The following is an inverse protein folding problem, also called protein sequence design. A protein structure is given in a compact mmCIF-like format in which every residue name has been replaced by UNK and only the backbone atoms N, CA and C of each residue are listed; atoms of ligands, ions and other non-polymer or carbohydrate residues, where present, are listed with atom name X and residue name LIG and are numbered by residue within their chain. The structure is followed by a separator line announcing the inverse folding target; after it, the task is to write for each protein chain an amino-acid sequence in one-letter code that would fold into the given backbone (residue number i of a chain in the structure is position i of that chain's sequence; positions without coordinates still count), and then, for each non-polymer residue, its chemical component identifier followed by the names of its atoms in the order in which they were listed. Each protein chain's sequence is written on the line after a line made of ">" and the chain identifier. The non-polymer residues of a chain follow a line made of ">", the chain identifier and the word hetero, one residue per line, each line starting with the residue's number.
data_IF_367055121741
#
_entry.id   IF_367055121741
#
_cell.length_a   1.000
_cell.length_b   1.000
_cell.length_c   1.000
_cell.angle_alpha   90.00
_cell.angle_beta   90.00
_cell.angle_gamma   90.00
#
_symmetry.space_group_name_H-M   'P 1'
#
loop_
_entity.id
_entity.type
_entity.pdbx_description
1 polymer ?
#
# COMPACT_ATOMS: atom_id res chain seq x y z
N UNK A 1 11.94 -1.64 14.22
CA UNK A 1 11.59 -0.45 13.20
C UNK A 1 10.44 -1.13 12.24
N UNK A 2 9.66 -0.31 12.32
CA UNK A 2 8.25 -0.21 11.40
C UNK A 2 8.56 0.94 10.08
N UNK A 3 8.42 0.11 8.84
CA UNK A 3 8.16 0.88 7.32
C UNK A 3 6.56 0.89 7.19
N UNK A 4 6.19 2.10 7.83
CA UNK A 4 5.07 2.21 7.07
C UNK A 4 4.58 3.14 6.15
N UNK A 5 3.74 3.41 5.00
CA UNK A 5 3.57 4.09 4.12
C UNK A 5 1.81 3.99 4.22
N UNK A 6 1.53 3.07 3.31
CA UNK A 6 0.13 3.33 2.49
C UNK A 6 -1.16 3.54 4.03
N UNK A 7 -0.74 3.08 5.16
CA UNK A 7 -1.55 3.14 5.97
C UNK A 7 -1.97 5.27 6.50
N UNK A 8 -0.70 5.23 6.57
CA UNK A 8 -0.92 6.72 6.45
C UNK A 8 -1.40 7.60 5.65
N UNK A 9 -1.32 6.96 4.26
CA UNK A 9 -2.49 7.83 3.26
C UNK A 9 -4.17 7.32 3.43
N UNK A 10 -4.48 6.67 4.17
CA UNK A 10 -5.67 6.63 4.69
C UNK A 10 -5.85 7.24 6.39
N UNK A 11 -5.36 8.51 6.41
CA UNK A 11 -5.63 9.05 7.45
C UNK A 11 -5.97 10.72 7.17
N UNK A 12 -6.80 11.23 8.03
CA UNK A 12 -7.41 12.71 7.50
C UNK A 12 -7.00 13.36 7.17
N UNK A 13 -5.85 13.73 8.28
CA UNK A 13 -4.44 14.65 7.70
C UNK A 13 -3.77 14.55 6.61
N UNK A 14 -3.73 13.38 5.60
CA UNK A 14 -3.04 13.09 4.55
C UNK A 14 -3.78 13.70 3.48
N UNK A 15 -2.76 14.48 2.80
CA UNK A 15 -3.34 14.87 1.41
C UNK A 15 -3.25 14.21 -0.44
N UNK A 16 -4.29 13.40 0.57
CA UNK A 16 -5.07 12.08 -0.83
C UNK A 16 -6.14 12.53 -0.91
N UNK A 17 -6.48 11.84 -2.05
CA UNK A 17 -7.84 11.93 -2.76
C UNK A 17 -8.83 11.41 -1.89
N UNK A 18 -10.08 11.34 -1.61
CA UNK A 18 -10.80 10.45 -0.95
C UNK A 18 -11.23 8.79 -1.94
N UNK A 19 -11.04 8.78 -2.96
CA UNK A 19 -11.11 7.69 -3.69
C UNK A 19 -9.90 7.04 -3.64
N UNK A 20 -8.85 7.40 -2.92
CA UNK A 20 -7.28 7.21 -3.11
C UNK A 20 -7.42 6.36 -1.11
N UNK A 21 -8.10 6.95 -0.38
CA UNK A 21 -7.92 6.79 1.34
C UNK A 21 -9.31 5.59 1.25
N UNK A 22 -9.97 5.76 0.34
CA UNK A 22 -11.33 4.84 0.21
C UNK A 22 -10.92 3.19 -0.43
N UNK A 23 -10.00 3.71 -1.66
CA UNK A 23 -9.44 2.30 -2.04
C UNK A 23 -8.03 1.45 -1.27
N UNK A 24 -7.80 1.80 -0.55
CA UNK A 24 -6.99 1.85 1.13
C UNK A 24 -7.59 0.70 1.89
N UNK A 25 -8.57 1.26 2.12
CA UNK A 25 -9.47 0.59 3.70
C UNK A 25 -10.07 -0.58 2.55
N UNK A 26 -10.84 -0.40 1.35
CA UNK A 26 -11.70 -1.65 0.81
C UNK A 26 -10.69 -2.40 0.02
N UNK A 27 -9.33 -2.28 0.42
CA UNK A 27 -8.22 -3.24 -0.70
C UNK A 27 -7.77 -4.20 -0.09
N UNK A 28 -6.56 -5.47 -0.04
CA UNK A 28 -6.71 -6.52 0.91
C UNK A 28 -5.23 -6.96 -0.22
N UNK A 29 -4.52 -7.63 0.16
CA UNK A 29 -3.24 -8.30 -0.67
C UNK A 29 -3.37 -8.54 -2.53
N UNK A 30 -4.94 -9.33 -2.43
CA UNK A 30 -5.05 -9.62 -3.60
C UNK A 30 -4.99 -8.76 -4.53
N UNK A 31 -5.46 -7.38 -3.98
CA UNK A 31 -6.12 -5.97 -4.73
C UNK A 31 -4.61 -5.27 -5.13
N UNK A 32 -3.44 -5.77 -4.77
CA UNK A 32 -2.41 -5.15 -5.22
C UNK A 32 -1.60 -5.54 -5.86
N UNK A 33 -1.53 -4.98 -7.84
CA UNK A 33 -0.90 -5.41 -8.71
C UNK A 33 0.26 -4.89 -8.75
N UNK A 34 1.40 -6.07 -9.13
CA UNK A 34 2.69 -5.33 -9.48
C UNK A 34 3.38 -5.60 -10.77
N UNK A 35 3.16 -4.42 -11.09
CA UNK A 35 3.42 -4.00 -12.45
C UNK A 35 5.04 -2.43 -12.60
N UNK A 36 5.28 -3.01 -14.11
CA UNK A 36 6.29 -1.71 -14.13
C UNK A 36 5.62 -0.97 -15.13
N UNK A 37 4.31 -0.80 -15.28
CA UNK A 37 3.82 0.11 -16.58
C UNK A 37 3.83 1.42 -16.36
N UNK A 38 3.56 1.77 -15.18
CA UNK A 38 3.37 3.30 -14.91
C UNK A 38 4.65 4.21 -14.81
N UNK A 39 5.71 3.33 -14.35
CA UNK A 39 6.78 3.76 -13.96
C UNK A 39 8.29 3.78 -14.45
N UNK A 40 8.17 2.69 -15.45
CA UNK A 40 9.20 1.60 -16.65
C UNK A 40 10.29 0.52 -14.64
N UNK A 41 9.57 1.00 -13.70
CA UNK A 41 10.27 0.00 -12.38
C UNK A 41 8.59 -0.47 -11.80
N UNK A 42 9.37 -1.30 -12.13
CA UNK A 42 8.23 -2.65 -10.97
C UNK A 42 7.75 -1.55 -9.44
N UNK A 43 6.83 -1.84 -9.26
CA UNK A 43 5.98 -1.07 -8.19
C UNK A 43 4.73 -1.38 -7.91
N UNK A 44 4.36 -1.70 -6.45
CA UNK A 44 3.03 -2.05 -6.41
C UNK A 44 1.37 -1.08 -6.06
N UNK A 45 0.38 -1.68 -6.49
CA UNK A 45 -0.57 -0.23 -7.12
C UNK A 45 -2.06 -0.85 -6.76
N UNK A 46 -2.94 -0.17 -6.54
CA UNK A 46 -4.36 -0.88 -6.10
C UNK A 46 -4.96 -1.34 -7.37
N UNK A 47 -5.83 -2.17 -7.49
CA UNK A 47 -6.33 -3.09 -8.60
C UNK A 47 -7.47 -1.82 -9.13
N UNK A 48 -8.42 -1.41 -7.77
CA UNK A 48 -9.13 -0.30 -8.32
C UNK A 48 -8.93 1.01 -9.12
N UNK A 49 -7.93 1.55 -8.68
CA UNK A 49 -7.52 2.96 -9.41
C UNK A 49 -6.76 2.27 -11.26
N UNK A 50 -6.44 0.97 -11.24
CA UNK A 50 -6.03 0.61 -12.36
C UNK A 50 -7.34 0.27 -13.30
N UNK A 51 -8.36 -0.12 -12.44
CA UNK A 51 -9.66 -0.71 -13.39
C UNK A 51 -9.99 0.72 -13.72
N UNK A 52 -10.50 1.69 -12.79
CA UNK A 52 -10.99 3.27 -12.68
C UNK A 52 -10.35 3.85 -13.48
N UNK A 53 -9.05 3.60 -13.97
CA UNK A 53 -8.35 4.07 -15.68
C UNK A 53 -8.40 3.65 -16.47
N UNK A 54 -9.45 2.61 -16.84
CA UNK A 54 -9.94 2.17 -17.58
C UNK A 54 -8.79 0.73 -18.23
N UNK A 55 -7.85 0.30 -17.44
CA UNK A 55 -6.88 -1.15 -17.85
C UNK A 55 -7.11 -2.09 -17.20
N UNK A 56 -7.11 -2.94 -17.95
CA UNK A 56 -7.33 -4.73 -17.43
C UNK A 56 -6.02 -5.14 -16.15
N UNK A 57 -6.11 -4.89 -15.35
CA UNK A 57 -4.70 -5.22 -14.94
C UNK A 57 -4.23 -6.97 -14.72
N UNK A 58 -5.38 -7.31 -15.15
CA UNK A 58 -4.76 -9.08 -15.54
C UNK A 58 -4.03 -9.04 -16.97
N UNK A 59 -4.28 -7.99 -17.60
CA UNK A 59 -3.62 -8.02 -19.38
C UNK A 59 -2.76 -6.64 -19.32
N UNK A 60 -2.11 -5.79 -18.47
CA UNK A 60 -1.15 -4.82 -18.78
C UNK A 60 0.05 -5.10 -19.23
N UNK A 61 0.75 -4.11 -20.25
CA UNK A 61 1.60 -4.36 -21.24
C UNK A 61 2.56 -4.31 -20.05
N UNK A 62 3.99 -4.65 -20.58
CA UNK A 62 5.23 -4.33 -20.09
C UNK A 62 5.87 -3.03 -20.70
N UNK A 63 6.29 -1.94 -19.37
CA UNK A 63 6.83 -1.03 -20.18
C UNK A 63 8.52 -1.46 -20.45
N UNK A 64 8.49 -0.30 -21.50
CA UNK A 64 10.04 -1.23 -21.67
C UNK A 64 10.87 0.30 -21.61
N UNK A 65 12.08 -0.09 -20.10
CA UNK A 65 12.60 0.99 -19.92
C UNK A 65 14.11 1.47 -20.49
N UNK A 66 13.67 1.32 -21.81
CA UNK A 66 14.86 2.20 -23.25
C UNK A 66 13.45 3.07 -23.58
N UNK A 67 12.92 3.06 -23.14
CA UNK A 67 11.71 3.87 -23.85
C UNK A 67 11.49 5.46 -22.47
N UNK A 68 11.46 5.16 -21.33
CA UNK A 68 11.29 6.29 -20.44
C UNK A 68 12.09 7.39 -20.90
N UNK A 69 10.95 8.53 -20.69
CA UNK A 69 11.27 9.53 -20.94
C UNK A 69 10.92 10.32 -19.23
N UNK A 70 12.25 10.60 -18.56
CA UNK A 70 12.02 11.31 -17.67
C UNK A 70 11.97 12.61 -18.01
N UNK A 71 12.09 13.18 -19.01
CA UNK A 71 11.65 14.48 -19.39
C UNK A 71 10.34 15.60 -19.14
N UNK A 72 10.05 16.20 -18.75
CA UNK A 72 8.82 17.03 -18.57
C UNK A 72 7.95 17.12 -19.82
N UNK A 73 8.56 16.17 -20.73
CA UNK A 73 7.36 16.74 -21.97
C UNK A 73 6.40 15.37 -22.44
N UNK A 74 5.50 15.86 -21.93
CA UNK A 74 4.22 15.79 -22.92
C UNK A 74 3.56 14.51 -23.16
N UNK A 75 3.47 13.46 -22.52
CA UNK A 75 2.42 12.19 -22.75
C UNK A 75 1.51 12.74 -21.81
N UNK A 76 0.14 13.38 -22.94
CA UNK A 76 -1.37 13.74 -22.41
C UNK A 76 -1.78 12.33 -22.11
N UNK A 77 -1.73 10.92 -22.42
CA UNK A 77 -2.01 10.10 -21.66
C UNK A 77 -1.47 9.64 -19.48
N UNK A 78 -0.61 10.64 -19.64
CA UNK A 78 -0.09 10.22 -17.94
C UNK A 78 -0.81 10.91 -17.27
N UNK A 79 -1.93 11.21 -16.57
CA UNK A 79 -2.14 11.48 -15.35
C UNK A 79 -1.95 10.34 -14.67
N UNK A 80 -1.13 9.68 -14.68
CA UNK A 80 -0.83 7.96 -14.02
C UNK A 80 -0.52 8.28 -12.89
N UNK A 81 0.26 9.45 -12.59
CA UNK A 81 0.61 9.81 -11.05
C UNK A 81 -0.27 10.48 -10.22
N UNK A 82 -1.62 11.14 -10.51
CA UNK A 82 -2.75 11.39 -10.09
C UNK A 82 -3.89 10.07 -10.03
N UNK A 83 -3.92 9.26 -10.49
CA UNK A 83 -4.72 8.43 -10.93
C UNK A 83 -4.97 7.03 -11.05
N UNK A 84 -3.34 6.71 -10.58
CA UNK A 84 -2.86 5.28 -10.49
C UNK A 84 -2.57 5.62 -9.29
N UNK A 85 -2.81 4.38 -8.31
CA UNK A 85 -2.24 4.79 -6.91
C UNK A 85 -1.53 3.88 -6.21
N UNK A 86 -0.18 3.70 -5.69
CA UNK A 86 0.76 2.72 -4.93
C UNK A 86 0.38 2.86 -3.75
N UNK A 87 -0.09 1.67 -3.36
CA UNK A 87 0.06 0.83 -1.90
C UNK A 87 0.92 -0.46 -1.90
N UNK A 88 1.06 -0.72 -0.74
CA UNK A 88 1.64 -2.12 0.14
C UNK A 88 0.98 -3.15 0.22
N UNK A 89 1.22 -4.02 0.04
CA UNK A 89 0.23 -5.53 0.23
C UNK A 89 -0.22 -5.55 1.93
N UNK A 90 0.31 -4.81 2.59
CA UNK A 90 0.11 -4.81 4.05
C UNK A 90 -1.52 -3.85 3.94
N UNK A 91 -2.43 -3.89 3.03
CA UNK A 91 -3.53 -2.62 3.23
C UNK A 91 -4.18 -3.20 4.17
N UNK A 92 -4.53 -4.67 3.86
CA UNK A 92 -5.71 -5.32 4.87
C UNK A 92 -5.73 -5.43 6.36
N UNK A 93 -4.52 -4.46 6.78
CA UNK A 93 -5.02 -3.94 8.27
C UNK A 93 -5.17 -2.95 8.13
N UNK A 94 -5.63 -2.14 6.76
CA UNK A 94 -6.09 -0.74 7.19
C UNK A 94 -7.55 -0.81 7.29
N UNK A 95 -8.48 -0.13 8.32
CA UNK A 95 -9.68 -0.55 8.12
C UNK A 95 -10.77 0.04 8.03
N UNK A 96 -10.42 1.47 8.82
CA UNK A 96 -10.73 2.74 8.41
C UNK A 96 -10.23 3.94 8.19
N UNK A 97 -10.58 4.98 7.59
CA UNK A 97 -10.18 6.15 7.89
C UNK A 97 -9.97 7.36 9.07
N UNK A 98 -9.29 7.28 9.97
CA UNK A 98 -8.74 7.68 11.37
C UNK A 98 -8.01 8.85 11.38
N UNK A 99 -7.40 9.29 11.89
CA UNK A 99 -6.54 10.38 12.76
C UNK A 99 -4.85 9.82 12.73
N UNK A 100 -4.21 10.30 12.69
CA UNK A 100 -2.88 9.73 12.91
C UNK A 100 -2.58 9.43 13.60
N UNK A 101 -3.30 10.13 14.90
CA UNK A 101 -3.09 9.53 16.47
C UNK A 101 -3.44 8.57 16.47
N UNK A 102 -4.94 8.35 16.66
CA UNK A 102 -5.27 7.20 16.39
C UNK A 102 -4.70 5.86 15.77
N UNK A 103 -3.75 5.81 14.76
CA UNK A 103 -3.44 4.97 14.04
C UNK A 103 -1.79 4.65 14.86
N UNK A 104 -1.04 5.51 15.24
CA UNK A 104 -0.14 5.75 15.88
C UNK A 104 -0.28 4.53 17.73
N UNK A 105 -1.41 5.30 18.08
CA UNK A 105 -1.91 4.84 19.45
C UNK A 105 -2.21 3.54 19.15
N UNK A 106 -3.05 2.79 18.33
CA UNK A 106 -3.45 1.25 17.88
C UNK A 106 -2.14 0.44 17.57
N UNK A 107 -1.18 0.79 17.23
CA UNK A 107 0.17 0.15 16.38
C UNK A 107 0.90 0.09 17.54
N UNK A 108 1.04 1.60 18.68
CA UNK A 108 1.49 0.95 20.10
C UNK A 108 1.21 0.18 20.99
N UNK A 109 0.28 0.27 20.87
CA UNK A 109 -0.97 -1.29 21.58
C UNK A 109 -0.42 -2.15 21.12
N UNK A 110 -0.69 -2.85 19.68
CA UNK A 110 -0.66 -3.83 18.85
C UNK A 110 1.11 -4.49 19.17
N UNK A 111 1.64 -3.36 19.36
CA UNK A 111 3.29 -3.90 19.82
C UNK A 111 3.58 -4.45 21.12
N UNK A 112 3.10 -3.82 21.91
CA UNK A 112 2.84 -4.20 23.62
C UNK A 112 2.15 -5.63 23.83
N UNK A 113 1.31 -5.96 22.66
CA UNK A 113 0.48 -6.89 23.35
C UNK A 113 1.11 -8.04 22.08
N UNK A 114 1.62 -8.32 21.03
CA UNK A 114 2.66 -8.82 20.63
C UNK A 114 4.04 -8.91 21.41
N UNK A 115 4.63 -7.59 22.18
CA UNK A 115 5.39 -8.15 23.11
C UNK A 115 5.15 -9.35 24.38
N UNK A 116 3.97 -8.79 24.66
CA UNK A 116 3.43 -10.36 25.68
C UNK A 116 3.21 -11.08 25.57
N UNK A 117 2.71 -11.66 24.29
CA UNK A 117 2.30 -12.77 23.69
C UNK A 117 3.32 -13.44 23.23
N UNK A 118 5.10 -12.77 23.29
CA UNK A 118 6.43 -13.63 22.57
C UNK A 118 6.71 -14.06 24.33
N UNK A 119 6.83 -13.12 25.16
CA UNK A 119 6.95 -13.00 26.48
C UNK A 119 6.25 -14.51 27.34
N UNK A 120 5.22 -14.84 26.95
CA UNK A 120 4.41 -15.70 27.37
C UNK A 120 4.78 -17.59 26.42
N UNK A 121 4.55 -17.01 25.19
CA UNK A 121 5.47 -18.22 24.45
C UNK A 121 6.79 -18.35 24.68
N UNK A 122 7.78 -18.23 24.96
CA UNK A 122 9.11 -18.16 25.34
C UNK A 122 9.20 -18.82 26.24
N UNK A 123 8.36 -19.02 27.38
CA UNK A 123 8.15 -19.85 28.78
C UNK A 123 7.56 -21.49 28.66
N UNK A 124 7.80 -21.94 27.31
CA UNK A 124 7.56 -23.30 26.62
C UNK A 124 9.25 -23.86 26.33
N UNK A 125 9.51 -24.06 27.69
CA UNK A 125 11.09 -25.15 28.12
C UNK A 125 11.30 -26.08 26.69
N UNK A 126 11.78 -26.04 25.67
CA UNK A 126 11.63 -27.15 24.77
C UNK A 126 13.18 -27.90 24.86
N UNK A 127 13.56 -27.60 26.31
CA UNK A 127 15.10 -28.78 26.24
C UNK A 127 14.92 -28.85 27.44
N UNK A 128 13.88 -29.57 28.12
CA UNK A 128 14.29 -30.84 29.07
C UNK A 128 13.90 -32.09 28.87
N UNK A 129 14.70 -32.63 28.48
CA UNK A 129 15.35 -34.18 28.02
C UNK A 129 16.55 -34.61 28.24
#
# INVERSE_FOLDING_TARGET
>A
FAYTGSAFIATKEANADQGYKQGIVDGDASGIVYTNLFTGVHGNYLRSSIENAGLDPENLPTSDPSKMNFGSGGNTKAKAWKDIWGSGQGVGAVKSVGTVEDMVARMEAEYHDARASLGQKSSYRIWEA
#
